data_IF_209196331323
#
_entry.id   IF_209196331323
#
_cell.length_a   1.000
_cell.length_b   1.000
_cell.length_c   1.000
_cell.angle_alpha   90.00
_cell.angle_beta   90.00
_cell.angle_gamma   90.00
#
_symmetry.space_group_name_H-M   'P 1'
#
loop_
_entity.id
_entity.type
_entity.pdbx_description
1 polymer ?
#
# COMPACT_ATOMS: atom_id res chain seq x y z
N UNK A 1 20.15 13.19 -6.69
CA UNK A 1 19.54 12.62 -7.01
C UNK A 1 18.99 11.33 -6.50
N UNK A 2 17.63 10.72 -5.89
CA UNK A 2 17.47 9.64 -5.46
C UNK A 2 16.94 8.66 -6.20
N UNK A 3 17.15 7.28 -5.64
CA UNK A 3 16.67 6.21 -6.76
C UNK A 3 15.36 5.60 -5.64
N UNK A 4 14.54 6.08 -6.54
CA UNK A 4 13.21 5.71 -6.43
C UNK A 4 12.82 3.89 -6.69
N UNK A 5 12.48 3.19 -5.81
CA UNK A 5 12.29 1.49 -5.99
C UNK A 5 10.78 1.44 -5.73
N UNK A 6 9.88 0.17 -6.38
CA UNK A 6 8.87 -0.66 -5.73
C UNK A 6 9.14 -1.64 -5.40
N UNK A 7 8.73 -2.01 -4.42
CA UNK A 7 9.00 -3.59 -3.36
C UNK A 7 7.61 -4.25 -3.53
N UNK A 8 7.42 -5.40 -3.89
CA UNK A 8 6.15 -6.55 -3.79
C UNK A 8 6.75 -7.60 -3.24
N UNK A 9 5.96 -8.04 -1.78
CA UNK A 9 6.62 -9.10 -1.14
C UNK A 9 5.76 -9.25 -0.11
N UNK A 10 6.65 -9.87 0.44
CA UNK A 10 5.63 -10.68 1.64
C UNK A 10 6.55 -9.77 3.28
N UNK A 11 6.14 -9.98 4.09
CA UNK A 11 7.02 -9.05 5.56
C UNK A 11 7.21 -10.68 6.25
N UNK A 12 8.94 -11.14 6.64
CA UNK A 12 9.17 -11.89 7.19
C UNK A 12 8.84 -11.81 8.91
N UNK A 13 8.70 -10.91 9.59
CA UNK A 13 8.64 -10.87 10.38
C UNK A 13 7.62 -9.61 10.62
N UNK A 14 6.73 -9.58 11.85
CA UNK A 14 5.69 -8.47 12.68
C UNK A 14 6.48 -7.23 12.63
N UNK A 15 6.48 -5.92 11.82
CA UNK A 15 7.85 -4.66 12.24
C UNK A 15 7.48 -4.51 13.21
N UNK A 16 8.89 -4.19 14.16
CA UNK A 16 9.25 -3.23 15.01
C UNK A 16 9.24 -1.79 15.08
N UNK A 17 8.77 -1.29 15.93
CA UNK A 17 8.16 0.22 16.33
C UNK A 17 9.38 0.73 17.39
N UNK A 18 10.47 1.37 16.98
CA UNK A 18 11.04 1.82 18.09
C UNK A 18 11.15 3.34 18.42
N UNK A 19 11.72 4.02 19.04
CA UNK A 19 11.76 5.39 19.22
C UNK A 19 12.96 5.77 19.07
N UNK A 20 13.68 6.64 18.16
CA UNK A 20 14.87 7.46 18.76
C UNK A 20 15.15 8.43 19.97
N UNK A 21 16.17 9.32 20.33
CA UNK A 21 16.84 9.56 21.06
C UNK A 21 15.90 11.11 20.75
N UNK A 22 15.42 11.77 19.54
CA UNK A 22 14.37 12.43 19.53
C UNK A 22 13.09 11.99 19.80
N UNK A 23 12.93 10.99 20.22
CA UNK A 23 11.35 10.46 19.92
C UNK A 23 10.63 10.34 19.13
N UNK A 24 11.20 10.36 17.74
CA UNK A 24 10.96 10.11 16.31
C UNK A 24 10.89 8.74 16.46
N UNK A 25 9.17 8.11 15.47
CA UNK A 25 9.03 6.95 16.07
C UNK A 25 9.95 6.10 14.48
N UNK A 26 9.90 5.20 15.00
CA UNK A 26 11.03 4.28 13.60
C UNK A 26 10.11 3.00 13.87
N UNK A 27 9.97 2.37 12.13
CA UNK A 27 9.47 0.90 12.30
C UNK A 27 10.46 0.02 11.27
N UNK A 28 10.84 -0.42 11.91
CA UNK A 28 11.99 -1.75 11.13
C UNK A 28 11.15 -2.73 11.12
N UNK A 29 11.36 -3.44 9.76
CA UNK A 29 10.92 -4.51 9.31
C UNK A 29 11.65 -5.14 7.78
N UNK A 30 11.55 -6.14 7.69
CA UNK A 30 12.02 -7.09 6.24
C UNK A 30 11.13 -7.51 5.37
N UNK A 31 11.19 -7.55 4.17
CA UNK A 31 10.45 -7.54 3.18
C UNK A 31 10.86 -8.87 2.34
N UNK A 32 10.58 -9.47 1.97
CA UNK A 32 11.64 -10.76 1.40
C UNK A 32 10.53 -10.80 -0.43
N UNK A 33 11.28 -10.77 -1.07
CA UNK A 33 10.64 -10.59 -2.37
C UNK A 33 11.23 -12.24 -3.36
N UNK A 34 11.20 -12.59 -3.75
CA UNK A 34 11.07 -14.22 -4.71
C UNK A 34 10.57 -13.89 -6.24
N UNK A 35 10.75 -14.61 -7.02
CA UNK A 35 10.19 -15.13 -8.36
C UNK A 35 9.82 -16.45 -8.19
N UNK A 36 8.50 -17.12 -8.20
CA UNK A 36 8.47 -18.72 -8.83
C UNK A 36 8.58 -18.82 -10.17
N UNK A 37 9.47 -20.01 -9.75
CA UNK A 37 9.69 -20.65 -11.31
C UNK A 37 9.07 -21.80 -11.28
N UNK A 38 8.70 -22.59 -12.52
CA UNK A 38 8.33 -24.00 -12.40
C UNK A 38 9.45 -24.66 -12.94
N UNK A 39 10.39 -25.29 -12.69
CA UNK A 39 11.09 -26.32 -12.99
C UNK A 39 10.65 -27.56 -14.40
N UNK A 40 11.39 -27.32 -15.43
CA UNK A 40 11.06 -27.71 -16.63
C UNK A 40 11.16 -29.11 -16.53
N UNK A 41 11.94 -29.95 -15.39
CA UNK A 41 12.20 -31.14 -15.42
C UNK A 41 11.19 -32.23 -14.02
N UNK A 42 10.69 -31.42 -13.49
CA UNK A 42 9.71 -32.11 -12.21
C UNK A 42 8.33 -31.33 -12.74
N UNK A 43 8.15 -30.26 -13.45
CA UNK A 43 6.94 -29.36 -13.39
C UNK A 43 6.21 -28.53 -12.06
N UNK A 44 7.20 -28.97 -10.90
CA UNK A 44 7.26 -28.11 -9.66
C UNK A 44 7.20 -26.88 -9.85
N UNK A 45 6.54 -26.03 -8.74
CA UNK A 45 6.77 -24.76 -8.72
C UNK A 45 7.79 -24.68 -7.27
N UNK A 46 9.07 -23.75 -7.68
CA UNK A 46 10.06 -23.41 -6.59
C UNK A 46 9.68 -21.54 -6.77
N UNK A 47 10.74 -21.56 -5.62
CA UNK A 47 10.68 -19.82 -5.15
C UNK A 47 12.65 -19.71 -6.29
N UNK A 48 12.79 -18.37 -6.97
CA UNK A 48 13.85 -18.23 -6.89
C UNK A 48 14.66 -16.75 -7.08
N UNK A 49 15.47 -16.32 -7.11
CA UNK A 49 15.55 -14.70 -6.85
C UNK A 49 15.52 -14.34 -5.49
N UNK A 50 15.07 -15.15 -4.36
CA UNK A 50 14.74 -14.78 -3.14
C UNK A 50 15.91 -13.60 -2.62
N UNK A 51 15.09 -12.52 -2.58
CA UNK A 51 16.08 -11.10 -1.72
C UNK A 51 15.67 -10.65 -0.53
N UNK A 52 16.01 -10.00 0.47
CA UNK A 52 15.58 -9.78 1.60
C UNK A 52 16.00 -8.41 1.55
N UNK A 53 15.21 -7.48 1.88
CA UNK A 53 15.09 -5.99 1.83
C UNK A 53 14.51 -5.87 2.92
N UNK A 54 16.11 -5.42 4.22
CA UNK A 54 15.48 -3.84 4.79
C UNK A 54 15.03 -3.17 5.30
N UNK A 55 13.84 -2.97 5.63
CA UNK A 55 13.10 -1.82 5.06
C UNK A 55 13.36 -0.62 6.21
N UNK A 56 13.18 0.71 6.34
CA UNK A 56 12.60 1.68 8.11
C UNK A 56 12.03 2.59 7.18
N UNK A 57 11.06 3.03 7.80
CA UNK A 57 9.83 4.15 7.91
C UNK A 57 9.86 5.01 9.09
N UNK A 58 9.31 6.05 9.29
CA UNK A 58 9.52 7.03 10.46
C UNK A 58 8.14 7.98 10.62
N UNK A 59 8.15 8.41 11.89
CA UNK A 59 7.27 8.84 12.01
C UNK A 59 5.50 8.07 11.81
N UNK A 60 4.45 8.99 11.53
CA UNK A 60 3.26 8.41 11.85
C UNK A 60 3.24 7.36 10.48
N UNK A 61 3.80 7.19 9.71
CA UNK A 61 3.70 6.14 8.66
C UNK A 61 4.46 4.87 9.68
N UNK A 62 5.39 5.00 10.45
CA UNK A 62 5.89 3.93 11.31
C UNK A 62 4.93 3.39 12.07
N UNK A 63 3.96 4.05 12.91
CA UNK A 63 3.16 3.47 13.82
C UNK A 63 1.76 2.76 13.46
N UNK A 64 1.69 3.18 12.02
CA UNK A 64 0.66 3.07 11.40
C UNK A 64 0.87 1.57 10.82
N UNK A 65 2.01 1.33 9.88
CA UNK A 65 2.71 -0.25 10.03
C UNK A 65 2.39 -0.61 10.65
N UNK A 66 3.26 -0.36 12.24
CA UNK A 66 3.25 -1.16 13.01
C UNK A 66 1.59 -1.85 13.84
N UNK A 67 0.55 -1.15 13.32
CA UNK A 67 -0.78 -1.13 13.85
C UNK A 67 -1.53 -2.03 12.76
N UNK A 68 -1.08 -1.69 11.70
CA UNK A 68 -2.25 -2.48 10.15
C UNK A 68 -1.12 -3.49 10.03
N UNK A 69 0.23 -3.94 10.28
CA UNK A 69 0.78 -4.97 8.91
C UNK A 69 1.10 -6.04 10.02
N UNK A 70 1.12 -6.83 9.40
CA UNK A 70 1.70 -8.71 10.44
C UNK A 70 2.49 -9.13 9.60
N UNK A 71 3.07 -10.48 10.43
CA UNK A 71 3.70 -11.12 9.80
C UNK A 71 3.13 -12.34 8.68
N UNK A 72 3.96 -12.28 7.04
CA UNK A 72 3.83 -12.96 6.12
C UNK A 72 2.52 -12.26 4.99
N UNK A 73 2.03 -11.01 5.82
CA UNK A 73 1.42 -10.10 4.98
C UNK A 73 1.93 -10.17 3.67
N UNK A 74 0.82 -9.98 2.32
CA UNK A 74 1.96 -9.64 1.20
C UNK A 74 1.79 -7.70 1.30
N UNK A 75 3.03 -7.01 0.66
CA UNK A 75 2.55 -5.53 0.94
C UNK A 75 2.93 -4.77 -0.71
N UNK A 76 2.54 -4.03 -0.57
CA UNK A 76 3.71 -3.22 -1.84
C UNK A 76 3.84 -2.10 -1.35
N UNK A 77 5.55 -1.49 -1.79
CA UNK A 77 6.12 -0.38 -1.14
C UNK A 77 6.87 0.03 -2.00
N UNK A 78 6.50 1.58 -1.97
CA UNK A 78 7.50 2.52 -2.43
C UNK A 78 8.69 3.37 -1.35
N UNK A 79 9.57 3.36 -1.94
CA UNK A 79 10.41 4.22 -1.10
C UNK A 79 12.24 4.35 -2.08
N UNK A 80 13.06 4.42 -1.29
CA UNK A 80 14.31 5.00 -1.74
C UNK A 80 15.45 3.95 -0.90
N UNK A 81 16.33 3.48 -1.86
CA UNK A 81 17.59 2.70 -1.29
C UNK A 81 18.53 3.80 -0.71
N UNK A 82 18.53 3.31 0.56
CA UNK A 82 20.07 4.27 1.25
C UNK A 82 21.27 3.72 1.53
N UNK A 83 22.09 4.01 1.34
CA UNK A 83 23.48 3.03 2.01
C UNK A 83 23.58 3.39 3.39
N UNK A 84 23.75 3.07 4.70
CA UNK A 84 24.06 3.10 5.55
C UNK A 84 25.35 2.29 5.88
N UNK A 85 26.50 3.37 6.48
CA UNK A 85 27.82 2.92 6.89
C UNK A 85 27.81 3.26 8.67
N UNK A 86 28.29 2.24 8.98
CA UNK A 86 28.79 2.78 10.62
C UNK A 86 30.08 1.92 10.75
N UNK A 87 30.81 2.16 11.52
CA UNK A 87 32.06 1.96 12.15
C UNK A 87 31.62 0.18 13.51
N UNK A 88 32.06 -0.63 12.85
CA UNK A 88 31.90 -1.58 14.10
C UNK A 88 32.88 -1.64 14.78
N UNK A 89 32.42 -1.73 16.35
CA UNK A 89 32.60 -0.95 17.73
C UNK A 89 33.50 -2.03 18.16
N UNK A 90 34.08 -3.35 17.81
CA UNK A 90 34.53 -4.61 17.96
C UNK A 90 35.58 -4.81 17.10
N UNK A 91 35.47 -4.17 15.60
CA UNK A 91 36.61 -4.56 15.14
C UNK A 91 37.14 -3.15 14.32
N UNK A 92 36.56 -2.21 14.59
CA UNK A 92 37.19 -0.44 14.03
C UNK A 92 37.19 -0.95 12.56
N UNK A 93 36.30 -1.50 11.68
CA UNK A 93 35.98 -1.73 10.39
C UNK A 93 34.60 -1.23 10.15
N UNK A 94 35.07 -0.19 9.42
CA UNK A 94 33.80 0.41 7.98
C UNK A 94 32.73 -0.42 7.62
N UNK A 95 31.69 -0.92 8.28
CA UNK A 95 30.38 -1.69 7.37
C UNK A 95 29.65 -0.79 6.64
N UNK A 96 29.13 -1.45 5.37
CA UNK A 96 27.61 -0.99 5.06
C UNK A 96 26.79 -1.33 4.93
N UNK A 97 25.41 -1.40 4.56
CA UNK A 97 24.42 -1.97 4.26
C UNK A 97 23.41 -1.14 4.12
N UNK A 98 22.89 -1.73 2.31
CA UNK A 98 21.55 -1.14 1.71
C UNK A 98 20.28 -1.36 2.64
N UNK A 99 19.77 0.00 3.10
CA UNK A 99 18.42 0.09 3.77
C UNK A 99 17.56 0.34 2.47
N UNK A 100 16.01 0.26 2.75
CA UNK A 100 15.05 0.93 1.78
C UNK A 100 13.88 2.28 2.74
N UNK A 101 14.19 3.24 2.87
CA UNK A 101 13.27 3.95 3.40
C UNK A 101 12.29 4.19 2.90
N UNK A 102 10.72 3.31 3.59
CA UNK A 102 9.90 3.39 2.70
C UNK A 102 9.51 5.14 2.91
N UNK A 103 8.86 5.26 1.89
CA UNK A 103 7.76 6.76 1.85
C UNK A 103 6.22 6.13 2.15
N UNK A 104 5.45 4.91 1.10
CA UNK A 104 4.28 4.57 1.49
C UNK A 104 4.51 3.16 1.23
N UNK A 105 3.41 2.81 2.12
CA UNK A 105 3.10 0.82 2.15
C UNK A 105 1.44 0.55 1.73
N UNK A 106 1.63 0.09 1.65
CA UNK A 106 0.19 -0.79 2.00
C UNK A 106 -0.05 -2.63 1.84
N UNK A 107 -1.03 -2.93 2.73
CA UNK A 107 -1.09 -4.64 1.62
C UNK A 107 -1.46 -4.56 0.55
N UNK A 108 -1.17 -5.47 -0.46
CA UNK A 108 -1.97 -6.20 -1.32
C UNK A 108 -2.93 -6.90 -1.33
N UNK A 109 -3.96 -6.20 -2.19
CA UNK A 109 -5.04 -6.64 -2.74
C UNK A 109 -5.55 -7.91 -2.99
N UNK A 110 -3.82 -8.77 -3.87
CA UNK A 110 -4.15 -9.95 -4.74
C UNK A 110 -4.61 -11.07 -4.06
N UNK A 111 -4.84 -11.50 -2.68
CA UNK A 111 -5.17 -12.51 -2.40
C UNK A 111 -5.83 -11.97 -0.52
N UNK A 112 -5.87 -10.33 -0.41
CA UNK A 112 -6.83 -10.09 0.75
C UNK A 112 -7.10 -9.00 0.67
N UNK A 113 -8.24 -8.79 1.50
CA UNK A 113 -9.06 -7.64 1.86
C UNK A 113 -8.77 -6.19 2.63
N UNK A 114 -8.76 -5.28 2.61
CA UNK A 114 -8.85 -4.47 3.40
C UNK A 114 -9.75 -3.62 4.01
N UNK A 115 -9.62 -3.12 5.03
CA UNK A 115 -10.51 -1.75 5.79
C UNK A 115 -9.87 -0.91 6.25
N UNK A 116 -9.90 0.19 5.47
CA UNK A 116 -9.25 1.37 5.73
C UNK A 116 -9.77 2.32 6.04
N UNK A 117 -9.14 2.64 7.85
CA UNK A 117 -9.80 3.92 9.03
C UNK A 117 -8.65 5.03 8.68
N UNK A 118 -8.93 6.25 8.79
CA UNK A 118 -8.77 7.49 8.35
C UNK A 118 -8.11 7.43 10.15
N UNK A 119 -6.47 7.47 9.85
CA UNK A 119 -5.50 8.00 11.39
C UNK A 119 -5.45 9.61 10.88
N UNK A 120 -5.53 10.17 11.90
CA UNK A 120 -5.26 11.70 12.24
C UNK A 120 -5.59 12.35 10.78
N UNK A 121 -6.79 13.00 10.94
CA UNK A 121 -7.75 14.04 10.59
C UNK A 121 -8.90 14.07 11.31
N UNK A 122 -8.75 15.36 11.78
CA UNK A 122 -9.45 16.41 12.11
C UNK A 122 -10.73 16.26 11.65
N UNK A 123 -11.65 15.84 12.91
CA UNK A 123 -13.28 16.09 12.74
C UNK A 123 -14.11 15.51 11.92
N UNK A 124 -14.00 14.04 11.73
CA UNK A 124 -15.49 13.63 10.95
C UNK A 124 -16.66 14.28 10.83
N UNK A 125 -16.95 14.57 12.32
CA UNK A 125 -18.04 15.01 12.49
C UNK A 125 -18.64 16.57 11.68
N UNK A 126 -18.01 17.10 11.12
CA UNK A 126 -18.44 18.24 10.40
C UNK A 126 -18.79 17.69 9.12
N UNK A 127 -18.17 16.51 8.10
CA UNK A 127 -18.33 15.64 7.20
C UNK A 127 -20.04 15.42 7.66
N UNK A 128 -20.05 14.45 8.40
CA UNK A 128 -21.91 13.73 8.79
C UNK A 128 -22.76 14.91 8.73
N UNK A 129 -22.65 15.90 9.63
CA UNK A 129 -23.59 17.37 9.22
C UNK A 129 -23.64 17.66 8.23
N UNK A 130 -22.87 18.25 7.52
CA UNK A 130 -22.73 18.06 6.15
C UNK A 130 -23.30 17.87 5.78
N UNK A 131 -23.36 16.59 5.52
CA UNK A 131 -23.92 15.01 4.27
C UNK A 131 -25.56 15.01 5.29
N UNK A 132 -26.05 14.89 6.20
CA UNK A 132 -27.24 14.99 7.18
C UNK A 132 -27.79 16.59 7.13
N UNK A 133 -27.49 17.44 6.68
CA UNK A 133 -27.78 18.88 6.26
C UNK A 133 -27.82 18.97 5.11
N UNK A 134 -27.22 18.34 4.20
CA UNK A 134 -27.44 18.13 2.43
C UNK A 134 -28.52 17.41 2.37
N UNK A 135 -28.69 16.11 3.32
CA UNK A 135 -29.91 15.54 3.03
C UNK A 135 -30.98 16.11 3.38
N UNK A 136 -31.12 17.18 4.34
CA UNK A 136 -32.63 17.63 5.40
C UNK A 136 -32.69 19.11 4.18
N UNK A 137 -31.80 19.43 3.29
CA UNK A 137 -32.55 20.29 2.33
C UNK A 137 -32.63 19.85 0.80
N UNK A 138 -32.89 18.73 1.07
CA UNK A 138 -33.26 18.28 -0.27
C UNK A 138 -34.54 17.47 -0.86
N UNK A 139 -35.58 18.57 0.26
CA UNK A 139 -36.71 17.94 -0.13
C UNK A 139 -37.68 19.18 -0.48
N UNK A 140 -37.39 19.83 -1.69
CA UNK A 140 -37.68 20.42 -2.22
C UNK A 140 -37.30 21.06 -3.74
N UNK A 141 -36.97 20.58 -4.76
CA UNK A 141 -36.34 21.33 -5.91
C UNK A 141 -35.92 20.05 -6.74
N UNK A 142 -37.35 20.47 -8.15
CA UNK A 142 -36.83 19.55 -9.32
C UNK A 142 -35.48 19.61 -9.65
N UNK A 143 -35.39 17.69 -9.64
CA UNK A 143 -34.25 18.05 -10.71
C UNK A 143 -33.69 18.08 -11.81
N UNK A 144 -32.48 18.57 -12.26
CA UNK A 144 -32.45 19.34 -13.60
C UNK A 144 -32.14 18.02 -15.05
N UNK A 145 -32.23 16.62 -14.64
CA UNK A 145 -31.75 15.67 -15.41
C UNK A 145 -33.03 15.17 -15.67
N UNK A 146 -34.27 15.46 -15.14
CA UNK A 146 -35.40 14.59 -15.35
C UNK A 146 -36.21 14.68 -16.42
N UNK A 147 -35.63 16.18 -17.16
CA UNK A 147 -36.23 16.31 -18.36
C UNK A 147 -35.72 15.71 -19.76
N UNK A 148 -34.87 14.54 -19.34
CA UNK A 148 -34.63 13.79 -20.59
C UNK A 148 -35.63 13.02 -20.49
N UNK A 149 -37.02 12.80 -21.38
CA UNK A 149 -37.95 12.21 -21.78
C UNK A 149 -36.99 10.94 -22.62
N UNK A 150 -38.06 9.69 -23.00
CA UNK A 150 -37.42 9.26 -23.47
C UNK A 150 -37.76 9.04 -24.88
N UNK A 151 -37.12 9.59 -26.13
CA UNK A 151 -37.65 9.15 -27.52
C UNK A 151 -38.00 7.82 -28.08
N UNK A 152 -39.11 7.77 -28.34
CA UNK A 152 -39.65 6.95 -29.12
C UNK A 152 -38.81 5.62 -29.70
N UNK A 153 -39.58 4.36 -29.42
CA UNK A 153 -39.88 3.11 -30.37
C UNK A 153 -39.53 3.38 -31.99
N UNK A 154 -38.81 2.71 -32.51
CA UNK A 154 -38.79 2.50 -34.02
C UNK A 154 -37.32 2.18 -34.23
N UNK A 155 -36.98 1.03 -34.21
CA UNK A 155 -35.77 0.24 -35.44
C UNK A 155 -35.05 -0.54 -35.04
N UNK A 156 -35.94 -1.55 -35.38
CA UNK A 156 -34.99 -2.66 -35.32
C UNK A 156 -33.32 -2.89 -36.47
N UNK A 157 -32.37 -2.87 -35.57
CA UNK A 157 -31.00 -3.49 -36.09
C UNK A 157 -30.47 -5.10 -35.72
N UNK A 158 -31.43 -5.29 -36.85
CA UNK A 158 -31.20 -6.87 -37.14
C UNK A 158 -30.13 -6.58 -38.41
N UNK A 159 -28.55 -7.13 -37.84
CA UNK A 159 -27.32 -7.07 -38.51
C UNK A 159 -25.77 -7.64 -37.59
N UNK A 160 -26.23 -8.98 -37.60
CA UNK A 160 -24.81 -9.77 -37.09
C UNK A 160 -23.82 -9.36 -38.00
N UNK A 161 -22.88 -8.56 -37.19
CA UNK A 161 -21.40 -8.78 -37.57
C UNK A 161 -20.92 -9.58 -38.07
N UNK A 162 -20.07 -9.60 -39.76
CA UNK A 162 -19.62 -10.86 -39.82
C UNK A 162 -18.38 -10.74 -39.11
N UNK A 163 -17.55 -11.89 -38.59
CA UNK A 163 -16.54 -12.50 -38.25
C UNK A 163 -16.44 -13.09 -36.84
#
# INVERSE_FOLDING_TARGET
MSSTMTLTGRLTGAPELRFSASGVAVAAFTIVTSRRVKDPASGDWSDADTTYWDCKAFKQLAENICESLDKGLEVVAVGRAVQESWEDKQTGQKRSKISVRIDSIGPSLRAATARVEKTGGGSGQGRQQAREAARAGSSQGEDPWASCAPVGQGGAWDSEPPF
#
